data_IF_425866118135
#
_entry.id   IF_425866118135
#
_cell.length_a   1.000
_cell.length_b   1.000
_cell.length_c   1.000
_cell.angle_alpha   90.00
_cell.angle_beta   90.00
_cell.angle_gamma   90.00
#
_symmetry.space_group_name_H-M   'P 1'
#
loop_
_entity.id
_entity.type
_entity.pdbx_description
1 polymer ?
#
# COMPACT_ATOMS: atom_id res chain seq x y z
N UNK A 1 -17.36 -8.93 -13.90
CA UNK A 1 -16.20 -7.77 -13.02
C UNK A 1 -14.98 -7.45 -13.63
N UNK A 2 -15.28 -6.11 -14.18
CA UNK A 2 -14.18 -5.75 -15.09
C UNK A 2 -12.84 -5.97 -14.46
N UNK A 3 -11.75 -6.65 -14.95
CA UNK A 3 -10.39 -6.82 -14.15
C UNK A 3 -9.81 -5.82 -13.84
N UNK A 4 -9.65 -4.52 -14.36
CA UNK A 4 -9.41 -2.94 -14.07
C UNK A 4 -9.95 -2.63 -12.72
N UNK A 5 -11.34 -2.88 -12.43
CA UNK A 5 -11.33 -2.58 -10.47
C UNK A 5 -11.41 -3.83 -9.82
N UNK A 6 -11.08 -5.85 -9.87
CA UNK A 6 -10.48 -5.95 -9.86
C UNK A 6 -9.10 -5.80 -8.95
N UNK A 7 -8.27 -5.32 -9.66
CA UNK A 7 -6.68 -4.98 -9.71
C UNK A 7 -6.76 -3.58 -9.29
N UNK A 8 -7.84 -2.78 -8.93
CA UNK A 8 -7.85 -0.96 -8.40
C UNK A 8 -8.20 -1.84 -6.50
N UNK A 9 -9.53 -2.77 -6.21
CA UNK A 9 -9.70 -3.34 -5.06
C UNK A 9 -8.63 -4.09 -4.31
N UNK A 10 -7.79 -4.85 -5.14
CA UNK A 10 -7.16 -5.41 -4.66
C UNK A 10 -5.34 -5.00 -4.18
N UNK A 11 -5.08 -3.81 -4.82
CA UNK A 11 -4.00 -2.92 -4.91
C UNK A 11 -3.99 -1.56 -4.02
N UNK A 12 -5.53 -1.09 -4.02
CA UNK A 12 -5.35 -0.01 -3.21
C UNK A 12 -6.58 0.12 -2.05
N UNK A 13 -7.36 -1.09 -2.07
CA UNK A 13 -8.29 -0.65 -1.01
C UNK A 13 -8.27 -1.44 -0.53
N UNK A 14 -7.89 -2.94 -0.44
CA UNK A 14 -7.98 -4.08 0.65
C UNK A 14 -6.76 -3.61 1.49
N UNK A 15 -5.47 -2.92 0.95
CA UNK A 15 -4.34 -2.45 2.05
C UNK A 15 -4.29 -1.46 2.74
N UNK A 16 -5.62 -0.45 2.36
CA UNK A 16 -6.18 0.47 2.93
C UNK A 16 -6.88 0.48 4.43
N UNK A 17 -7.50 -0.71 4.16
CA UNK A 17 -8.10 -1.28 5.29
C UNK A 17 -7.43 -2.13 5.99
N UNK A 18 -6.56 -3.16 5.91
CA UNK A 18 -5.42 -3.43 6.50
C UNK A 18 -4.40 -2.31 7.20
N UNK A 19 -3.55 -1.51 6.81
CA UNK A 19 -3.20 -0.55 7.15
C UNK A 19 -3.17 -0.34 8.45
N UNK A 20 -4.22 0.01 9.07
CA UNK A 20 -4.31 0.40 10.09
C UNK A 20 -4.23 -0.49 11.18
N UNK A 21 -4.30 -1.71 11.26
CA UNK A 21 -4.26 -2.87 12.02
C UNK A 21 -2.96 -2.76 11.85
N UNK A 22 -1.99 -3.10 10.86
CA UNK A 22 -0.90 -3.11 10.30
C UNK A 22 0.51 -2.33 11.39
N UNK A 23 -0.39 -1.09 11.22
CA UNK A 23 0.36 0.41 11.86
C UNK A 23 0.30 -0.07 13.63
N UNK A 24 -0.57 -0.36 13.98
CA UNK A 24 -0.98 -0.59 15.48
C UNK A 24 -0.32 -1.99 16.02
N UNK A 25 -0.20 -2.96 15.11
CA UNK A 25 0.86 -3.69 15.40
C UNK A 25 2.60 -3.61 15.51
N UNK A 26 2.99 -3.06 14.45
CA UNK A 26 4.13 -2.40 14.49
C UNK A 26 4.24 -1.74 15.87
N UNK A 27 3.25 -0.43 15.64
CA UNK A 27 3.88 0.57 16.95
C UNK A 27 3.47 -0.56 18.48
N UNK A 28 3.00 -1.51 18.24
CA UNK A 28 2.86 -2.29 19.95
C UNK A 28 4.44 -3.06 19.91
N UNK A 29 4.97 -3.53 18.40
CA UNK A 29 5.90 -4.42 18.69
C UNK A 29 7.17 -3.26 19.10
N UNK A 30 7.11 -2.17 18.40
CA UNK A 30 8.42 -1.51 18.81
C UNK A 30 8.13 -0.34 20.45
N UNK A 31 7.17 -0.66 20.98
CA UNK A 31 6.90 -0.32 22.18
C UNK A 31 7.27 -1.27 22.72
N UNK A 32 7.05 -2.58 22.59
CA UNK A 32 7.28 -3.83 23.40
C UNK A 32 8.89 -3.93 23.32
N UNK A 33 9.81 -3.26 22.28
CA UNK A 33 10.97 -3.37 22.38
C UNK A 33 11.63 -1.94 23.19
N UNK A 34 10.80 -1.51 24.07
CA UNK A 34 11.50 -0.55 24.61
C UNK A 34 11.92 0.67 23.85
N UNK A 35 11.54 1.05 22.60
CA UNK A 35 11.50 2.01 21.68
C UNK A 35 10.32 2.81 22.00
N UNK A 36 10.73 4.78 21.63
CA UNK A 36 9.49 5.53 21.46
C UNK A 36 8.26 4.67 20.41
N UNK A 37 7.20 5.37 20.97
CA UNK A 37 6.29 5.00 19.89
C UNK A 37 6.56 5.47 18.49
N UNK A 38 6.39 4.46 17.52
CA UNK A 38 6.58 4.79 16.28
C UNK A 38 5.04 4.91 15.20
N UNK A 39 4.72 6.19 14.94
CA UNK A 39 3.26 6.26 14.38
C UNK A 39 3.63 6.51 13.09
N UNK A 40 3.30 5.83 12.03
CA UNK A 40 3.17 5.27 10.68
C UNK A 40 2.26 6.34 10.16
N UNK A 41 2.98 6.98 9.46
CA UNK A 41 2.28 8.31 8.36
C UNK A 41 1.28 7.65 7.69
N UNK A 42 0.45 8.07 7.46
CA UNK A 42 -1.31 7.94 6.80
C UNK A 42 -0.23 7.55 4.98
N UNK A 43 -0.60 6.33 4.90
CA UNK A 43 -0.15 5.87 3.10
C UNK A 43 -1.46 6.11 2.11
N UNK A 44 -1.06 6.64 1.50
CA UNK A 44 -2.15 6.98 0.38
C UNK A 44 -2.10 5.48 -0.54
N UNK A 45 -3.07 4.81 -0.66
CA UNK A 45 -2.86 3.54 -1.88
C UNK A 45 -3.28 3.71 -2.75
N UNK A 46 -4.19 4.65 -3.00
CA UNK A 46 -4.46 4.95 -4.28
C UNK A 46 -3.59 5.50 -5.68
N UNK A 47 -3.07 6.38 -4.83
CA UNK A 47 -1.95 7.18 -5.30
C UNK A 47 -0.67 6.29 -6.08
N UNK A 48 -0.30 5.22 -4.87
CA UNK A 48 0.32 4.41 -4.85
C UNK A 48 0.06 3.24 -6.44
N UNK A 49 -0.91 2.90 -6.44
CA UNK A 49 -1.68 1.55 -7.49
C UNK A 49 -1.32 2.47 -8.83
N UNK A 50 -1.86 4.10 -8.71
CA UNK A 50 -2.04 4.89 -10.16
C UNK A 50 -0.29 5.30 -10.61
N UNK A 51 0.47 5.40 -9.81
CA UNK A 51 2.24 5.16 -9.83
C UNK A 51 2.38 3.97 -10.47
N UNK A 52 2.12 2.94 -9.95
CA UNK A 52 2.80 1.24 -10.32
C UNK A 52 1.94 1.36 -11.78
N UNK A 53 0.46 1.54 -12.37
CA UNK A 53 0.22 1.39 -13.62
C UNK A 53 0.57 2.60 -14.25
N UNK A 54 0.98 3.03 -13.88
CA UNK A 54 2.10 4.14 -15.22
C UNK A 54 3.18 3.96 -15.20
N UNK A 55 3.81 3.19 -14.30
CA UNK A 55 5.31 2.64 -14.22
C UNK A 55 5.30 0.89 -15.22
N UNK A 56 3.93 0.45 -14.83
CA UNK A 56 4.09 -0.58 -15.78
C UNK A 56 3.58 -0.39 -17.62
N UNK A 57 3.24 0.29 -17.93
CA UNK A 57 2.82 1.30 -19.00
C UNK A 57 4.36 1.43 -19.63
N UNK A 58 5.02 2.08 -18.81
CA UNK A 58 6.25 2.71 -19.30
C UNK A 58 7.21 1.65 -19.57
N UNK A 59 7.28 -0.30 -18.66
CA UNK A 59 8.19 -0.86 -18.83
C UNK A 59 7.43 -1.59 -20.15
N UNK A 60 6.16 -1.85 -20.12
CA UNK A 60 5.94 -2.17 -21.21
C UNK A 60 6.50 -1.79 -22.98
N UNK A 61 6.78 -0.56 -22.92
CA UNK A 61 7.22 0.26 -23.95
C UNK A 61 8.89 -0.09 -23.95
N UNK A 62 9.89 -0.60 -23.24
CA UNK A 62 10.65 -0.57 -23.47
C UNK A 62 11.43 -2.38 -23.67
N UNK A 63 10.79 -3.11 -23.61
CA UNK A 63 10.55 -4.88 -24.39
C UNK A 63 9.91 -5.02 -25.65
N UNK A 64 9.71 -3.75 -26.38
CA UNK A 64 9.22 -4.21 -27.76
C UNK A 64 10.24 -3.89 -29.01
#
# INVERSE_FOLDING_TARGET
>A
MEAGQLAHCLGAFCPNILFPYARETISSLVVKGTFPQLNLAPVNFDALFMNYLQQQAQQGEAEA
#
